data_IF_754150631783
#
_entry.id   IF_754150631783
#
_cell.length_a   1.000
_cell.length_b   1.000
_cell.length_c   1.000
_cell.angle_alpha   90.00
_cell.angle_beta   90.00
_cell.angle_gamma   90.00
#
_symmetry.space_group_name_H-M   'P 1'
#
loop_
_entity.id
_entity.type
_entity.pdbx_description
1 polymer ?
#
# COMPACT_ATOMS: atom_id res chain seq x y z
N UNK A 1 -32.70 27.07 4.92
CA UNK A 1 -31.09 25.84 5.07
C UNK A 1 -31.32 25.45 6.63
N UNK A 2 -31.30 24.31 6.82
CA UNK A 2 -31.52 23.92 7.91
C UNK A 2 -30.12 23.87 8.63
N UNK A 3 -29.89 23.83 10.07
CA UNK A 3 -28.76 23.32 10.88
C UNK A 3 -27.50 22.86 10.13
N UNK A 4 -28.24 21.15 9.69
CA UNK A 4 -27.38 20.27 9.31
C UNK A 4 -26.61 21.29 7.64
N UNK A 5 -27.23 21.85 6.78
CA UNK A 5 -26.64 22.09 5.73
C UNK A 5 -26.26 23.35 6.06
N UNK A 6 -26.08 24.28 7.13
CA UNK A 6 -25.73 25.32 7.37
C UNK A 6 -24.11 25.47 8.35
N UNK A 7 -23.93 23.98 8.82
CA UNK A 7 -22.75 23.54 9.05
C UNK A 7 -22.06 22.70 7.72
N UNK A 8 -22.68 22.01 6.82
CA UNK A 8 -21.84 21.72 5.87
C UNK A 8 -21.30 22.63 4.99
N UNK A 9 -22.02 23.94 4.61
CA UNK A 9 -21.41 25.29 4.14
C UNK A 9 -20.44 25.75 5.06
N UNK A 10 -20.51 26.13 6.40
CA UNK A 10 -19.89 26.74 6.76
C UNK A 10 -18.65 26.19 6.83
N UNK A 11 -18.54 24.34 6.60
CA UNK A 11 -17.20 23.52 6.75
C UNK A 11 -16.52 24.23 4.94
N UNK A 12 -17.23 24.13 4.05
CA UNK A 12 -16.61 24.00 2.44
C UNK A 12 -16.23 25.97 2.42
N UNK A 13 -16.85 26.26 3.29
CA UNK A 13 -15.77 27.68 2.74
C UNK A 13 -14.86 27.74 3.69
N UNK A 14 -14.81 27.44 4.86
CA UNK A 14 -13.43 26.97 5.66
C UNK A 14 -12.50 26.30 4.79
N UNK A 15 -12.95 25.86 3.69
CA UNK A 15 -12.06 25.27 2.93
C UNK A 15 -11.74 25.70 1.37
N UNK A 16 -12.42 26.76 1.54
CA UNK A 16 -12.43 27.87 0.60
C UNK A 16 -13.06 27.47 -1.06
N UNK A 17 -14.20 26.13 -1.02
CA UNK A 17 -15.14 25.97 -1.78
C UNK A 17 -16.35 26.22 -2.23
N UNK A 18 -16.58 27.18 -1.08
CA UNK A 18 -17.72 28.32 -0.99
C UNK A 18 -18.10 29.00 -1.81
N UNK A 19 -19.38 29.40 -3.09
CA UNK A 19 -19.75 30.45 -3.80
C UNK A 19 -20.39 30.99 -2.98
N UNK A 20 -20.40 32.93 -3.36
CA UNK A 20 -20.77 34.14 -2.75
C UNK A 20 -21.86 34.02 -2.40
N UNK A 21 -23.00 33.19 -3.25
CA UNK A 21 -24.30 32.64 -3.06
C UNK A 21 -24.52 31.89 -2.12
N UNK A 22 -23.49 31.10 -1.82
CA UNK A 22 -24.26 30.19 -0.23
C UNK A 22 -23.47 31.17 1.34
N UNK A 23 -22.57 32.09 1.01
CA UNK A 23 -22.08 32.81 1.90
C UNK A 23 -23.37 33.75 2.36
N UNK A 24 -24.24 34.11 1.44
CA UNK A 24 -24.95 34.67 1.87
C UNK A 24 -26.05 34.60 2.47
N UNK A 25 -26.33 33.11 1.78
CA UNK A 25 -27.64 32.05 2.82
C UNK A 25 -27.07 31.58 4.45
N UNK A 26 -25.76 31.38 4.21
CA UNK A 26 -25.48 30.86 5.57
C UNK A 26 -24.76 32.22 6.41
N UNK A 27 -24.89 33.41 6.01
CA UNK A 27 -24.63 34.53 7.04
C UNK A 27 -26.24 34.75 7.45
N UNK A 28 -27.47 34.68 6.51
CA UNK A 28 -28.42 35.06 7.11
C UNK A 28 -28.57 33.51 8.55
N UNK A 29 -28.72 32.37 7.89
CA UNK A 29 -28.72 31.37 9.29
C UNK A 29 -27.76 32.03 10.33
N UNK A 30 -26.99 32.13 10.33
CA UNK A 30 -25.94 32.64 11.34
C UNK A 30 -26.51 33.94 12.14
N UNK A 31 -27.18 35.04 11.54
CA UNK A 31 -27.39 35.77 12.16
C UNK A 31 -28.40 35.69 12.89
N UNK A 32 -29.41 34.49 12.88
CA UNK A 32 -30.31 33.73 13.42
C UNK A 32 -30.16 32.42 14.86
N UNK A 33 -29.26 32.10 14.59
CA UNK A 33 -29.16 30.61 15.27
C UNK A 33 -28.20 30.83 15.73
N UNK A 34 -27.81 30.65 16.88
CA UNK A 34 -27.04 31.17 18.54
C UNK A 34 -26.25 29.90 18.07
N UNK A 35 -26.56 28.59 18.25
CA UNK A 35 -25.65 26.84 17.81
C UNK A 35 -24.96 27.08 16.45
N UNK A 36 -25.12 27.46 15.26
CA UNK A 36 -24.49 27.47 14.13
C UNK A 36 -24.00 28.64 14.26
N UNK A 37 -23.84 29.65 14.79
CA UNK A 37 -22.85 30.58 14.83
C UNK A 37 -21.65 30.34 15.72
N UNK A 38 -21.86 29.24 17.18
CA UNK A 38 -21.01 28.93 17.93
C UNK A 38 -20.09 27.97 17.02
N UNK A 39 -20.90 26.78 16.52
CA UNK A 39 -20.05 26.29 15.55
C UNK A 39 -19.07 26.81 14.69
N UNK A 40 -19.74 27.65 13.64
CA UNK A 40 -18.85 28.35 12.92
C UNK A 40 -17.74 29.24 13.65
N UNK A 41 -17.50 29.55 14.78
CA UNK A 41 -16.56 30.16 15.36
C UNK A 41 -15.72 29.40 15.86
N UNK A 42 -16.23 28.20 16.53
CA UNK A 42 -15.08 27.20 16.74
C UNK A 42 -14.30 26.34 15.15
N UNK A 43 -14.63 26.40 14.52
CA UNK A 43 -14.76 25.39 13.38
C UNK A 43 -13.27 26.60 12.83
N UNK A 44 -13.75 27.92 12.52
CA UNK A 44 -12.46 28.88 12.56
C UNK A 44 -11.65 29.01 13.17
N UNK A 45 -11.98 28.97 14.68
CA UNK A 45 -10.57 28.88 15.37
C UNK A 45 -10.08 27.61 15.26
N UNK A 46 -10.25 26.16 15.24
CA UNK A 46 -9.69 24.88 14.89
C UNK A 46 -8.51 25.27 13.75
N UNK A 47 -9.35 25.82 12.24
CA UNK A 47 -8.90 25.95 11.20
C UNK A 47 -7.90 26.80 11.30
N UNK A 48 -7.46 27.88 11.77
CA UNK A 48 -6.64 29.23 12.07
C UNK A 48 -5.35 28.32 12.64
N UNK A 49 -5.71 27.47 14.03
CA UNK A 49 -4.51 27.04 14.81
C UNK A 49 -3.84 26.22 14.24
N UNK A 50 -4.67 24.86 12.88
CA UNK A 50 -4.44 24.20 11.96
C UNK A 50 -3.04 24.74 10.92
N UNK A 51 -3.61 26.47 10.58
CA UNK A 51 -2.41 27.02 9.50
C UNK A 51 -1.32 27.41 10.00
N UNK A 52 -1.49 27.85 11.50
CA UNK A 52 -0.76 28.83 12.13
C UNK A 52 0.17 28.01 13.03
N UNK A 53 -0.41 26.44 13.28
CA UNK A 53 0.68 25.62 13.97
C UNK A 53 2.06 25.60 13.31
N UNK A 54 2.90 26.12 14.04
CA UNK A 54 4.25 25.72 13.67
C UNK A 54 4.40 24.47 13.43
N UNK A 55 4.79 23.59 12.02
CA UNK A 55 4.94 22.65 11.80
C UNK A 55 6.47 22.57 12.51
N UNK A 56 6.45 21.94 13.82
CA UNK A 56 7.67 21.46 14.07
C UNK A 56 8.91 21.20 13.07
N UNK A 57 9.77 21.50 13.22
CA UNK A 57 10.62 21.30 12.15
C UNK A 57 11.05 19.42 12.24
N UNK A 58 9.50 18.62 11.53
CA UNK A 58 9.78 17.32 11.27
C UNK A 58 10.98 16.92 10.86
N UNK A 59 11.99 16.15 11.63
CA UNK A 59 13.46 16.13 11.14
C UNK A 59 13.18 15.36 9.26
N UNK A 60 13.68 15.97 8.38
CA UNK A 60 13.60 15.94 7.16
C UNK A 60 13.79 14.41 6.64
N UNK A 61 12.55 13.74 7.20
CA UNK A 61 12.12 12.38 6.69
C UNK A 61 11.60 12.03 5.04
N UNK A 62 11.49 13.40 4.43
CA UNK A 62 11.23 13.49 3.48
C UNK A 62 11.85 12.65 2.38
N UNK A 63 13.46 12.81 2.41
CA UNK A 63 14.07 12.22 1.99
C UNK A 63 14.33 10.76 2.15
N UNK A 64 14.42 10.35 3.41
CA UNK A 64 14.50 8.91 3.71
C UNK A 64 12.68 8.12 3.19
N UNK A 65 11.86 8.68 3.56
CA UNK A 65 10.64 8.50 2.63
C UNK A 65 10.16 8.33 1.53
N UNK A 66 10.48 9.27 0.80
CA UNK A 66 11.20 9.23 -0.80
C UNK A 66 11.71 7.72 -1.49
N UNK A 67 12.78 7.61 -0.29
CA UNK A 67 13.60 6.57 -1.05
C UNK A 67 13.05 5.32 -0.54
N UNK A 68 12.54 5.43 0.59
CA UNK A 68 11.95 4.08 1.40
C UNK A 68 10.53 3.57 0.53
N UNK A 69 9.97 4.97 0.11
CA UNK A 69 8.63 4.93 -0.53
C UNK A 69 9.10 4.14 -2.06
N UNK A 70 10.43 4.72 -2.93
CA UNK A 70 10.68 3.93 -4.29
C UNK A 70 10.79 2.67 -4.40
N UNK A 71 11.73 1.93 -3.07
CA UNK A 71 12.30 0.63 -2.57
C UNK A 71 11.03 -0.08 -2.61
N UNK A 72 10.17 0.10 -1.40
CA UNK A 72 9.02 -0.04 -1.32
C UNK A 72 7.62 -0.16 -2.42
N UNK A 73 7.57 0.82 -3.11
CA UNK A 73 6.91 0.43 -4.64
C UNK A 73 7.26 -0.32 -5.55
N UNK A 74 8.69 -0.96 -5.79
CA UNK A 74 9.18 -1.38 -6.35
C UNK A 74 9.07 -3.29 -6.11
N UNK A 75 9.14 -3.35 -4.37
CA UNK A 75 9.13 -4.60 -4.08
C UNK A 75 7.44 -4.90 -4.35
N UNK A 76 6.96 -3.92 -3.27
CA UNK A 76 4.84 -3.97 -3.87
C UNK A 76 4.44 -4.58 -5.10
N UNK A 77 4.84 -4.23 -6.49
CA UNK A 77 5.53 -4.17 -7.88
C UNK A 77 5.45 -6.00 -8.20
N UNK A 78 7.22 -6.15 -7.76
CA UNK A 78 7.30 -7.34 -7.81
C UNK A 78 6.50 -8.51 -7.19
N UNK A 79 5.66 -8.26 -5.50
CA UNK A 79 5.22 -9.08 -5.20
C UNK A 79 3.86 -9.27 -5.90
N UNK A 80 3.68 -7.95 -6.69
CA UNK A 80 1.60 -8.86 -7.47
C UNK A 80 2.08 -9.58 -8.39
N UNK A 81 3.25 -9.51 -9.41
CA UNK A 81 3.91 -9.81 -10.24
C UNK A 81 3.86 -11.57 -10.11
N UNK A 82 4.53 -11.69 -8.56
CA UNK A 82 5.12 -12.83 -8.48
C UNK A 82 3.57 -13.75 -7.79
N UNK A 83 3.23 -13.10 -7.33
CA UNK A 83 1.33 -13.43 -6.58
C UNK A 83 0.72 -14.17 -7.97
N UNK A 84 0.52 -13.30 -9.10
CA UNK A 84 -0.14 -13.70 -10.35
C UNK A 84 0.39 -14.81 -10.92
N UNK A 85 1.79 -14.95 -11.28
CA UNK A 85 2.45 -15.79 -11.80
C UNK A 85 2.57 -17.12 -11.30
N UNK A 86 2.90 -17.16 -9.99
CA UNK A 86 2.56 -18.22 -9.01
C UNK A 86 1.50 -19.25 -8.89
N UNK A 87 0.58 -17.94 -8.81
CA UNK A 87 -1.54 -18.80 -8.48
C UNK A 87 -1.26 -19.09 -10.35
N UNK A 88 -1.17 -18.54 -11.59
CA UNK A 88 -1.06 -19.17 -12.80
C UNK A 88 -0.37 -20.35 -13.06
N UNK A 89 0.99 -20.36 -12.38
CA UNK A 89 1.35 -21.59 -13.06
C UNK A 89 1.61 -22.82 -11.79
N UNK A 90 0.73 -23.03 -10.52
CA UNK A 90 0.41 -23.78 -9.97
C UNK A 90 -1.20 -24.22 -10.57
N UNK A 91 -2.00 -23.74 -11.01
CA UNK A 91 -3.30 -23.63 -12.21
C UNK A 91 -2.94 -24.88 -12.89
N UNK A 92 -1.88 -24.15 -13.78
CA UNK A 92 -1.36 -25.14 -14.86
C UNK A 92 -0.56 -26.35 -14.48
N UNK A 93 0.10 -26.57 -13.66
CA UNK A 93 0.72 -27.83 -13.24
C UNK A 93 -0.32 -28.47 -12.36
N UNK A 94 -1.65 -27.92 -11.67
CA UNK A 94 -2.69 -28.81 -11.65
C UNK A 94 -3.60 -29.98 -12.55
N UNK A 95 -3.18 -28.89 -13.67
CA UNK A 95 -4.04 -29.36 -14.94
C UNK A 95 -3.11 -30.56 -15.69
N UNK A 96 -2.38 -30.56 -15.37
CA UNK A 96 -1.44 -31.76 -15.54
C UNK A 96 -0.93 -32.86 -15.06
N UNK A 97 -1.62 -34.37 -15.39
CA UNK A 97 -1.73 -35.18 -14.46
C UNK A 97 -0.42 -35.96 -14.39
N UNK A 98 0.22 -35.16 -13.44
CA UNK A 98 1.85 -35.91 -13.27
C UNK A 98 2.55 -35.36 -11.99
N UNK A 99 2.67 -36.40 -11.14
CA UNK A 99 3.11 -36.53 -10.06
C UNK A 99 4.97 -36.06 -9.65
N UNK A 100 5.38 -35.83 -10.68
CA UNK A 100 6.33 -35.25 -11.22
C UNK A 100 6.14 -33.83 -10.51
N UNK A 101 5.15 -33.05 -10.80
CA UNK A 101 4.81 -31.64 -10.96
C UNK A 101 4.65 -31.07 -8.91
N UNK A 102 4.53 -32.44 -8.29
CA UNK A 102 3.58 -31.90 -7.03
C UNK A 102 4.95 -31.34 -6.32
N UNK A 103 6.16 -31.33 -6.39
CA UNK A 103 7.07 -30.22 -5.19
C UNK A 103 7.16 -28.73 -6.34
N UNK A 104 6.97 -28.76 -7.36
CA UNK A 104 6.67 -27.56 -7.87
C UNK A 104 5.41 -26.45 -7.70
N UNK A 105 4.23 -27.43 -7.79
CA UNK A 105 3.14 -26.52 -7.56
C UNK A 105 2.74 -26.81 -5.89
N UNK A 106 3.59 -27.33 -4.84
CA UNK A 106 3.52 -26.56 -3.39
C UNK A 106 4.39 -25.51 -3.58
N UNK A 107 5.80 -25.50 -4.20
CA UNK A 107 6.30 -24.28 -4.26
C UNK A 107 5.94 -22.95 -4.92
N UNK A 108 4.63 -23.30 -5.17
CA UNK A 108 4.09 -22.33 -6.22
C UNK A 108 3.05 -22.04 -5.27
N UNK A 109 2.21 -22.60 -4.75
CA UNK A 109 1.21 -22.11 -4.00
C UNK A 109 1.85 -21.33 -2.50
N UNK A 110 3.02 -21.82 -1.97
CA UNK A 110 3.45 -21.14 -1.08
C UNK A 110 3.71 -19.87 -1.13
N UNK A 111 4.35 -19.84 -2.36
CA UNK A 111 4.81 -18.70 -2.47
C UNK A 111 3.81 -17.58 -2.96
N UNK A 112 2.71 -18.31 -3.60
CA UNK A 112 1.37 -17.05 -3.50
C UNK A 112 0.95 -16.45 -2.41
N UNK A 113 0.36 -17.73 -1.59
CA UNK A 113 0.08 -17.49 -0.20
C UNK A 113 1.51 -16.12 0.31
N UNK A 114 2.35 -16.12 0.14
CA UNK A 114 3.55 -15.41 0.93
C UNK A 114 3.59 -14.08 0.29
N UNK A 115 3.64 -14.30 -0.69
CA UNK A 115 3.29 -12.86 -1.82
C UNK A 115 2.34 -11.94 -1.63
N UNK A 116 0.94 -12.61 -1.22
CA UNK A 116 -0.50 -11.76 -1.31
C UNK A 116 0.01 -11.74 0.55
N UNK A 117 0.41 -12.75 1.11
CA UNK A 117 0.15 -11.68 2.65
C UNK A 117 1.47 -10.80 2.63
N UNK A 118 2.74 -10.59 2.26
CA UNK A 118 3.68 -9.80 2.05
C UNK A 118 2.95 -8.55 1.91
N UNK A 119 2.25 -8.28 0.51
CA UNK A 119 1.67 -7.14 0.14
C UNK A 119 0.39 -6.62 0.97
N UNK A 120 -0.22 -7.07 1.62
CA UNK A 120 -1.01 -6.93 2.73
C UNK A 120 -0.64 -6.30 4.08
N UNK A 121 0.55 -6.52 4.04
CA UNK A 121 1.45 -5.97 5.46
C UNK A 121 2.74 -4.96 5.04
N UNK A 122 2.53 -5.03 3.73
CA UNK A 122 4.01 -3.63 3.25
C UNK A 122 3.09 -2.27 2.89
N UNK A 123 1.50 -2.76 2.41
CA UNK A 123 0.62 -2.19 1.69
C UNK A 123 -0.17 -1.04 3.18
N UNK A 124 0.32 -1.30 3.82
CA UNK A 124 -0.28 -0.83 5.04
C UNK A 124 -0.05 0.46 5.04
N UNK A 125 -1.25 1.55 5.59
CA UNK A 125 -0.67 3.48 5.51
C UNK A 125 -0.17 3.76 6.76
N UNK A 126 0.24 2.47 7.85
CA UNK A 126 0.23 2.79 9.32
C UNK A 126 1.90 3.12 9.35
N UNK A 127 2.55 3.87 10.37
CA UNK A 127 3.80 3.14 10.66
C UNK A 127 4.35 1.77 10.23
N UNK A 128 5.44 1.60 9.44
CA UNK A 128 6.00 0.26 9.88
C UNK A 128 7.34 -0.06 10.29
N UNK A 129 7.05 -1.23 11.19
CA UNK A 129 7.94 -1.98 12.23
C UNK A 129 9.39 -2.52 11.39
N UNK A 130 10.30 -2.20 11.50
CA UNK A 130 11.79 -2.59 10.80
C UNK A 130 11.69 -4.17 10.84
N UNK A 131 11.46 -4.93 12.06
CA UNK A 131 11.60 -5.76 11.85
C UNK A 131 10.83 -6.77 11.56
N UNK A 132 9.03 -6.55 11.37
CA UNK A 132 8.21 -6.78 10.84
C UNK A 132 8.33 -6.93 9.19
N UNK A 133 8.89 -5.77 8.81
CA UNK A 133 9.28 -5.34 7.09
C UNK A 133 10.53 -7.02 7.06
N UNK A 134 11.48 -6.66 7.10
CA UNK A 134 12.86 -7.86 7.47
C UNK A 134 12.19 -8.70 7.46
N UNK A 135 11.17 -9.55 8.30
CA UNK A 135 11.09 -10.35 8.82
C UNK A 135 10.11 -10.89 7.51
N UNK A 136 9.14 -10.58 6.96
CA UNK A 136 8.09 -10.60 5.44
C UNK A 136 9.12 -10.51 4.26
N UNK A 137 9.93 -9.50 4.31
CA UNK A 137 10.83 -9.67 2.94
C UNK A 137 11.81 -10.97 2.78
N UNK A 138 12.37 -11.69 4.12
CA UNK A 138 12.95 -12.84 4.28
C UNK A 138 12.12 -14.29 4.23
N UNK A 139 10.99 -13.84 4.31
CA UNK A 139 10.17 -14.82 3.98
C UNK A 139 9.77 -15.29 2.36
N UNK A 140 9.27 -13.86 2.05
CA UNK A 140 9.40 -13.66 0.10
C UNK A 140 10.58 -14.49 -0.33
N UNK A 141 11.59 -13.55 0.01
CA UNK A 141 13.05 -14.17 -0.64
C UNK A 141 13.35 -15.56 -0.72
N UNK A 142 13.22 -16.48 0.30
CA UNK A 142 13.07 -17.56 0.96
C UNK A 142 12.26 -18.41 -0.51
N UNK A 143 10.70 -18.39 0.25
CA UNK A 143 9.60 -18.65 -0.73
C UNK A 143 10.12 -18.54 -2.41
N UNK A 144 10.61 -17.13 -3.11
CA UNK A 144 10.51 -16.99 -4.46
C UNK A 144 12.12 -17.80 -4.84
N UNK A 145 13.00 -18.16 -3.73
CA UNK A 145 14.10 -18.94 -4.70
C UNK A 145 13.78 -20.33 -4.57
N UNK A 146 13.62 -20.64 -3.72
CA UNK A 146 12.60 -22.05 -3.62
C UNK A 146 12.17 -22.34 -5.26
N UNK A 147 10.69 -21.77 -4.93
CA UNK A 147 10.27 -21.38 -6.36
C UNK A 147 10.59 -21.75 -7.45
N UNK A 148 11.55 -20.46 -7.26
CA UNK A 148 12.57 -20.43 -8.98
C UNK A 148 12.93 -21.95 -9.08
N UNK A 149 13.56 -22.21 -8.05
CA UNK A 149 14.76 -23.68 -8.24
C UNK A 149 13.50 -24.60 -8.75
N UNK A 150 12.39 -24.72 -8.59
CA UNK A 150 11.65 -25.87 -8.44
C UNK A 150 11.26 -26.07 -9.56
N UNK A 151 10.19 -24.45 -10.27
CA UNK A 151 9.73 -24.65 -11.30
C UNK A 151 10.81 -24.23 -12.55
N UNK A 152 11.75 -23.94 -12.06
CA UNK A 152 13.24 -24.01 -13.31
C UNK A 152 13.76 -25.58 -13.98
N UNK A 153 13.50 -25.95 -13.63
CA UNK A 153 13.78 -28.09 -13.50
C UNK A 153 12.63 -28.14 -14.85
N UNK A 154 11.37 -27.38 -14.68
CA UNK A 154 10.25 -27.65 -15.60
C UNK A 154 10.58 -26.84 -16.70
N UNK A 155 11.12 -25.53 -16.66
CA UNK A 155 11.00 -24.40 -17.63
C UNK A 155 11.53 -24.48 -19.43
N UNK A 156 12.17 -25.72 -19.52
CA UNK A 156 12.17 -26.18 -20.86
C UNK A 156 11.12 -26.63 -21.94
N UNK A 157 10.45 -27.06 -20.69
CA UNK A 157 9.14 -27.78 -21.21
C UNK A 157 8.18 -27.08 -21.13
N UNK A 158 7.83 -26.18 -19.87
CA UNK A 158 6.73 -25.51 -19.46
C UNK A 158 6.75 -24.37 -19.14
N UNK A 159 6.00 -23.44 -20.61
CA UNK A 159 6.22 -21.99 -20.69
C UNK A 159 5.97 -21.27 -18.90
N UNK A 160 4.77 -21.83 -18.51
CA UNK A 160 4.30 -20.90 -17.22
C UNK A 160 5.23 -21.07 -16.01
N UNK A 161 6.10 -22.46 -15.88
CA UNK A 161 7.14 -23.06 -15.24
C UNK A 161 8.32 -21.81 -15.41
N UNK A 162 8.87 -21.79 -16.88
CA UNK A 162 9.93 -20.82 -17.15
C UNK A 162 9.50 -19.29 -16.81
N UNK A 163 8.34 -18.92 -17.17
CA UNK A 163 7.42 -17.11 -16.52
C UNK A 163 7.36 -17.17 -15.06
N UNK A 164 7.15 -18.06 -14.53
CA UNK A 164 6.92 -17.87 -12.90
C UNK A 164 8.66 -17.99 -12.43
N UNK A 165 9.48 -18.59 -12.67
CA UNK A 165 11.25 -19.10 -12.44
C UNK A 165 11.82 -17.59 -12.42
N UNK A 166 11.41 -16.93 -13.73
CA UNK A 166 11.76 -15.94 -14.01
C UNK A 166 11.13 -14.60 -12.86
N UNK A 167 10.28 -14.71 -12.63
CA UNK A 167 9.39 -13.60 -12.06
C UNK A 167 10.16 -14.22 -10.23
N UNK A 168 10.14 -14.98 -10.20
CA UNK A 168 10.82 -15.39 -8.64
C UNK A 168 11.54 -15.19 -8.75
N UNK A 169 13.02 -15.70 -9.28
CA UNK A 169 14.49 -14.85 -9.50
C UNK A 169 14.51 -13.84 -9.14
N UNK A 170 13.78 -12.36 -10.00
CA UNK A 170 13.83 -11.22 -9.82
C UNK A 170 12.89 -10.07 -8.36
N UNK A 171 12.22 -10.81 -8.40
CA UNK A 171 11.63 -10.64 -6.93
C UNK A 171 12.69 -11.14 -5.86
N UNK A 172 12.71 -12.36 -5.25
CA UNK A 172 13.95 -12.63 -4.68
C UNK A 172 15.11 -11.80 -4.71
N UNK A 173 15.67 -11.13 -5.65
CA UNK A 173 17.16 -10.05 -5.89
C UNK A 173 16.52 -8.95 -5.19
N UNK A 174 14.72 -8.57 -5.58
CA UNK A 174 14.90 -6.79 -5.18
C UNK A 174 14.58 -7.06 -3.49
N UNK A 175 13.89 -8.22 -2.88
CA UNK A 175 13.71 -8.19 -1.63
C UNK A 175 14.98 -8.37 -0.94
N UNK A 176 16.48 -9.07 -1.55
CA UNK A 176 17.13 -9.40 -0.74
C UNK A 176 18.22 -7.72 -0.77
N UNK A 177 18.24 -6.81 -2.07
CA UNK A 177 18.59 -5.51 -1.99
C UNK A 177 17.65 -4.77 -1.66
N UNK A 178 16.34 -4.68 -0.99
CA UNK A 178 15.80 -4.16 0.09
C UNK A 178 16.12 -4.28 1.33
N UNK A 179 16.43 -5.63 1.59
CA UNK A 179 16.78 -6.20 2.94
C UNK A 179 18.23 -5.28 3.53
N UNK A 180 19.31 -4.86 2.03
CA UNK A 180 20.43 -4.29 2.96
C UNK A 180 20.18 -3.09 3.08
N UNK A 181 19.08 -2.10 2.50
CA UNK A 181 18.91 -0.93 2.64
C UNK A 181 17.84 -0.49 4.09
N UNK A 182 17.67 -1.82 4.75
CA UNK A 182 17.16 -1.53 5.93
C UNK A 182 17.91 -1.79 7.11
N UNK A 183 19.22 -2.12 6.94
CA UNK A 183 19.93 -2.66 7.85
C UNK A 183 21.21 -1.81 8.17
N UNK A 184 21.48 -0.86 6.80
CA UNK A 184 22.45 0.62 6.90
C UNK A 184 21.70 1.55 7.20
#
# INVERSE_FOLDING_TARGET
>A
MDCTESREAVSAELDGEGSAAERAVIAAHLATCVACQRFADEAAHVTRLARTAIVAQQPDVSSKLLFSLGGLATVLQALTELDRDSTTCAAAMMALDGADMASATRAALDCADIAAAAQRVLSRPTATDAGVVRAVLEAVATAAHRCAAECGQHASHHGHCRVHSESAHRTAKICRSELQNITG
#
